data_IF_329223734270
#
_entry.id   IF_329223734270
#
_cell.length_a   1.000
_cell.length_b   1.000
_cell.length_c   1.000
_cell.angle_alpha   90.00
_cell.angle_beta   90.00
_cell.angle_gamma   90.00
#
_symmetry.space_group_name_H-M   'P 1'
#
loop_
_entity.id
_entity.type
_entity.pdbx_description
1 polymer ?
#
# COMPACT_ATOMS: atom_id res chain seq x y z
N UNK A 1 22.54 -1.04 13.16
CA UNK A 1 22.55 -2.22 12.79
C UNK A 1 23.31 -2.78 11.82
N UNK A 2 23.74 -3.86 12.27
CA UNK A 2 24.83 -4.70 11.79
C UNK A 2 24.76 -5.49 10.54
N UNK A 3 25.49 -5.38 9.55
CA UNK A 3 25.96 -5.59 8.32
C UNK A 3 25.81 -7.26 8.60
N UNK A 4 24.77 -7.88 8.19
CA UNK A 4 24.36 -9.43 8.09
C UNK A 4 24.71 -9.21 6.28
N UNK A 5 26.02 -9.55 5.34
CA UNK A 5 27.32 -10.31 5.62
C UNK A 5 27.77 -10.47 4.55
N UNK A 6 29.08 -10.42 4.64
CA UNK A 6 30.31 -11.22 3.99
C UNK A 6 30.27 -11.04 1.98
N UNK A 7 29.68 -10.23 1.62
CA UNK A 7 29.35 -10.09 0.13
C UNK A 7 28.27 -10.99 -0.70
N UNK A 8 27.67 -11.73 -0.10
CA UNK A 8 26.61 -12.08 -0.87
C UNK A 8 25.35 -11.29 -1.09
N UNK A 9 25.37 -10.16 -0.87
CA UNK A 9 24.83 -8.95 -1.34
C UNK A 9 25.02 -8.23 -2.56
N UNK A 10 26.52 -8.38 -2.40
CA UNK A 10 27.14 -7.26 -3.71
C UNK A 10 26.75 -7.90 -5.03
N UNK A 11 25.79 -9.20 -5.65
CA UNK A 11 25.62 -9.58 -6.78
C UNK A 11 24.03 -9.93 -6.86
N UNK A 12 23.12 -9.70 -7.85
CA UNK A 12 22.23 -10.51 -7.85
C UNK A 12 22.41 -12.05 -8.14
N UNK A 13 21.17 -12.63 -8.23
CA UNK A 13 21.25 -14.25 -8.29
C UNK A 13 22.10 -14.94 -7.57
N UNK A 14 23.00 -14.58 -6.46
CA UNK A 14 23.59 -14.71 -5.44
C UNK A 14 23.14 -15.57 -4.14
N UNK A 15 22.89 -17.06 -3.79
CA UNK A 15 22.19 -17.06 -2.58
C UNK A 15 23.25 -16.78 -1.65
N UNK A 16 22.47 -16.72 -0.52
CA UNK A 16 23.38 -16.59 1.01
C UNK A 16 23.71 -18.01 1.88
N UNK A 17 23.71 -17.79 2.62
CA UNK A 17 23.91 -19.51 3.38
C UNK A 17 22.24 -20.25 3.95
N UNK A 18 21.47 -19.02 4.04
CA UNK A 18 20.49 -19.27 4.61
C UNK A 18 19.59 -19.38 3.79
N UNK A 19 19.95 -19.24 2.46
CA UNK A 19 19.04 -19.52 1.18
C UNK A 19 18.38 -18.61 0.64
N UNK A 20 18.75 -16.87 0.91
CA UNK A 20 17.93 -15.58 0.76
C UNK A 20 19.03 -15.41 -0.72
N UNK A 21 17.83 -14.10 -1.05
CA UNK A 21 18.84 -13.10 -2.73
C UNK A 21 18.43 -11.88 -1.73
N UNK A 22 19.56 -11.33 -1.17
CA UNK A 22 19.64 -10.24 -0.37
C UNK A 22 19.36 -8.78 -1.32
N UNK A 23 19.76 -9.01 -2.88
CA UNK A 23 19.56 -7.89 -4.10
C UNK A 23 17.68 -7.99 -4.08
N UNK A 24 17.13 -9.60 -3.79
CA UNK A 24 15.69 -8.91 -3.61
C UNK A 24 15.04 -8.39 -2.79
N UNK A 25 15.83 -8.56 -1.61
CA UNK A 25 14.98 -8.18 -0.47
C UNK A 25 15.46 -6.35 -0.31
N UNK A 26 16.30 -5.76 -0.62
CA UNK A 26 16.69 -4.78 -0.92
C UNK A 26 15.71 -4.19 -1.99
N UNK A 27 15.34 -4.43 -2.77
CA UNK A 27 14.40 -4.14 -3.70
C UNK A 27 12.57 -4.15 -3.29
N UNK A 28 12.86 -4.74 -2.12
CA UNK A 28 11.70 -4.79 -0.91
C UNK A 28 11.49 -3.19 -0.22
N UNK A 29 12.89 -3.12 0.15
CA UNK A 29 13.35 -1.93 1.19
C UNK A 29 12.74 -0.60 0.01
N UNK A 30 12.92 -0.49 -1.41
CA UNK A 30 13.10 0.73 -2.19
C UNK A 30 11.02 0.70 -2.20
N UNK A 31 10.50 -0.60 -2.44
CA UNK A 31 8.87 -0.43 -2.36
C UNK A 31 8.40 -0.04 -1.31
N UNK A 32 9.07 -0.09 -0.39
CA UNK A 32 8.60 0.05 1.36
C UNK A 32 8.79 1.88 1.37
N UNK A 33 9.56 2.12 0.89
CA UNK A 33 10.12 3.57 0.71
C UNK A 33 9.00 4.77 0.01
N UNK A 34 7.81 3.76 -0.79
CA UNK A 34 7.33 4.41 -2.18
C UNK A 34 5.85 4.83 -1.68
N UNK A 35 5.03 5.70 -2.13
CA UNK A 35 4.05 6.40 -1.84
C UNK A 35 2.32 4.80 -1.64
N UNK A 36 1.63 5.45 -1.06
CA UNK A 36 0.89 3.96 -0.81
C UNK A 36 -0.19 3.85 -2.09
N UNK A 37 -0.28 2.65 -2.19
CA UNK A 37 -1.01 2.10 -3.66
C UNK A 37 -1.88 1.02 -3.03
N UNK A 38 -3.22 0.61 -3.09
CA UNK A 38 -4.06 0.25 -3.23
C UNK A 38 -5.25 -0.35 -4.08
N UNK A 39 -5.73 -1.85 -3.87
CA UNK A 39 -6.28 -1.82 -5.06
C UNK A 39 -7.62 -3.34 -4.43
N UNK A 40 -8.93 -3.24 -4.68
CA UNK A 40 -10.08 -3.82 -3.66
C UNK A 40 -10.63 -4.73 -5.23
N UNK A 41 -10.79 -5.34 -4.67
CA UNK A 41 -11.41 -6.68 -5.33
C UNK A 41 -13.80 -6.27 -5.09
N UNK A 42 -14.23 -6.14 -6.08
CA UNK A 42 -15.71 -6.35 -5.84
C UNK A 42 -16.24 -6.94 -6.62
N UNK A 43 -17.68 -7.18 -6.55
CA UNK A 43 -18.63 -8.28 -6.83
C UNK A 43 -17.91 -8.86 -8.62
N UNK A 44 -18.25 -7.51 -8.82
CA UNK A 44 -18.05 -7.53 -10.94
C UNK A 44 -16.90 -6.86 -11.46
N UNK A 45 -16.12 -6.26 -10.40
CA UNK A 45 -15.32 -5.32 -10.75
C UNK A 45 -13.81 -5.12 -9.62
N UNK A 46 -13.05 -4.49 -10.26
CA UNK A 46 -11.67 -3.96 -9.45
C UNK A 46 -11.84 -2.37 -9.19
N UNK A 47 -10.87 -2.35 -8.48
CA UNK A 47 -10.97 -0.59 -8.08
C UNK A 47 -9.24 -0.54 -7.66
N UNK A 48 -9.09 0.30 -8.52
CA UNK A 48 -7.27 0.97 -7.85
C UNK A 48 -7.26 2.32 -7.35
N UNK A 49 -6.43 2.53 -6.16
CA UNK A 49 -6.55 4.02 -5.48
C UNK A 49 -4.76 3.93 -5.37
N UNK A 50 -4.42 5.31 -5.45
CA UNK A 50 -3.29 5.72 -5.09
C UNK A 50 -2.94 6.75 -4.43
N UNK A 51 -1.96 7.02 -3.34
CA UNK A 51 -1.26 8.32 -3.01
C UNK A 51 -0.38 9.04 -3.82
N UNK A 52 -0.61 10.46 -4.23
CA UNK A 52 0.57 11.05 -5.28
C UNK A 52 0.98 11.80 -4.10
N UNK A 53 1.77 11.81 -3.67
CA UNK A 53 2.77 13.25 -2.91
C UNK A 53 3.06 14.24 -3.93
N UNK A 54 2.04 15.71 -3.02
CA UNK A 54 2.63 16.73 -3.97
C UNK A 54 3.73 17.59 -3.20
N UNK A 55 5.05 17.23 -3.86
CA UNK A 55 6.26 17.45 -3.51
C UNK A 55 6.32 19.05 -3.73
N UNK A 56 5.58 20.16 -4.93
CA UNK A 56 6.00 20.96 -4.94
C UNK A 56 4.69 21.52 -5.55
N UNK A 57 4.13 22.91 -5.01
CA UNK A 57 3.15 23.35 -5.44
C UNK A 57 3.04 24.02 -7.22
N UNK A 58 4.13 23.77 -7.79
CA UNK A 58 4.52 23.98 -9.12
C UNK A 58 4.02 22.78 -9.65
N UNK A 59 3.46 21.21 -9.47
CA UNK A 59 3.30 20.51 -10.02
C UNK A 59 1.60 20.56 -10.40
N UNK A 60 1.09 20.76 -11.60
CA UNK A 60 0.02 20.61 -12.39
C UNK A 60 -0.89 19.62 -11.51
N UNK A 61 -1.71 19.94 -11.17
CA UNK A 61 -2.91 19.03 -10.33
C UNK A 61 -3.36 18.02 -11.73
N UNK A 62 -4.12 16.99 -11.04
CA UNK A 62 -4.32 15.86 -12.23
C UNK A 62 -3.25 15.46 -13.75
N UNK A 63 -2.48 15.84 -13.57
CA UNK A 63 -1.40 15.74 -14.60
C UNK A 63 -1.09 14.26 -14.65
N UNK A 64 -0.31 14.49 -13.45
CA UNK A 64 1.31 13.45 -13.36
C UNK A 64 0.27 11.92 -12.56
N UNK A 65 -0.40 11.31 -13.73
CA UNK A 65 -1.30 10.11 -13.99
C UNK A 65 0.20 8.64 -13.01
N UNK A 66 -0.25 8.14 -12.33
CA UNK A 66 0.13 7.00 -11.81
C UNK A 66 -0.36 5.70 -12.59
N UNK A 67 -1.41 5.34 -12.29
CA UNK A 67 -2.58 4.31 -12.71
C UNK A 67 -1.99 4.24 -14.19
N UNK A 68 -1.81 3.29 -14.76
CA UNK A 68 -1.72 3.04 -16.06
C UNK A 68 -2.15 1.40 -16.67
N UNK A 69 -2.95 1.83 -17.63
CA UNK A 69 -3.84 0.80 -18.48
C UNK A 69 -2.94 -0.10 -19.11
N UNK A 70 -3.31 -1.52 -19.40
CA UNK A 70 -2.69 -2.54 -20.14
C UNK A 70 -3.85 -3.23 -21.04
N UNK A 71 -4.21 -2.85 -22.04
CA UNK A 71 -5.16 -3.50 -23.25
C UNK A 71 -6.27 -2.22 -22.64
N UNK A 72 -7.65 -3.03 -22.81
CA UNK A 72 -8.53 -2.14 -22.45
C UNK A 72 -9.27 -2.35 -21.40
N UNK A 73 -8.70 -3.73 -20.52
CA UNK A 73 -9.94 -4.32 -19.46
C UNK A 73 -8.67 -4.26 -18.18
N UNK A 74 -7.38 -4.01 -18.33
CA UNK A 74 -6.49 -4.36 -16.78
C UNK A 74 -6.39 -2.68 -16.39
N UNK A 75 -6.24 -2.94 -15.65
CA UNK A 75 -5.52 -1.55 -14.57
C UNK A 75 -4.33 -2.15 -13.78
N UNK A 76 -3.18 -1.24 -13.40
CA UNK A 76 -2.13 -1.63 -13.18
C UNK A 76 -2.02 -0.04 -12.00
N UNK A 77 -1.07 -0.15 -11.14
CA UNK A 77 -0.81 0.50 -9.89
C UNK A 77 0.46 0.08 -9.43
N UNK A 78 1.39 0.60 -8.77
CA UNK A 78 2.64 0.27 -8.10
C UNK A 78 3.43 1.07 -7.54
N UNK A 79 3.83 0.63 -6.32
CA UNK A 79 4.36 1.35 -5.28
C UNK A 79 6.14 0.96 -5.48
N UNK A 80 6.85 2.55 -5.38
CA UNK A 80 8.42 2.03 -5.42
C UNK A 80 8.85 2.74 -6.63
N UNK A 81 10.08 2.38 -7.48
CA UNK A 81 10.46 3.29 -8.58
C UNK A 81 9.52 3.50 -9.34
N UNK A 82 9.38 4.80 -9.75
CA UNK A 82 7.94 5.21 -10.37
C UNK A 82 8.91 4.79 -12.09
N UNK A 83 10.50 4.28 -12.75
CA UNK A 83 10.37 4.46 -14.00
C UNK A 83 10.31 2.51 -14.11
N UNK A 84 11.04 1.61 -12.97
CA UNK A 84 10.83 0.74 -12.88
C UNK A 84 9.54 0.09 -13.15
N UNK A 85 8.26 0.31 -12.59
CA UNK A 85 6.64 0.47 -12.82
C UNK A 85 6.21 0.49 -14.12
N UNK A 86 6.92 1.89 -14.50
CA UNK A 86 6.35 1.98 -16.06
C UNK A 86 7.17 0.87 -17.02
N UNK A 87 8.62 0.63 -17.34
CA UNK A 87 8.87 -0.66 -17.94
C UNK A 87 8.14 -1.63 -17.69
N UNK A 88 8.00 -2.32 -16.37
CA UNK A 88 6.78 -3.09 -16.17
C UNK A 88 5.49 -3.42 -16.65
N UNK A 89 4.89 -1.69 -17.06
CA UNK A 89 3.82 -1.62 -17.88
C UNK A 89 3.70 -1.92 -18.87
N UNK A 90 5.13 -1.41 -20.04
CA UNK A 90 5.55 -1.56 -21.07
C UNK A 90 5.71 -2.77 -21.38
N UNK A 91 6.33 -3.64 -20.85
CA UNK A 91 6.67 -5.17 -20.91
C UNK A 91 4.90 -6.12 -20.95
N UNK A 92 3.73 -5.42 -20.21
CA UNK A 92 3.10 -5.76 -19.86
C UNK A 92 1.89 -5.33 -21.21
N UNK A 93 1.83 -4.41 -21.70
CA UNK A 93 1.33 -3.71 -23.12
C UNK A 93 1.33 -4.85 -23.94
N UNK A 94 3.22 -5.02 -24.52
CA UNK A 94 3.99 -6.29 -25.19
C UNK A 94 3.00 -7.14 -25.16
N UNK A 95 3.17 -8.26 -23.93
CA UNK A 95 2.66 -9.52 -23.65
C UNK A 95 0.70 -9.52 -24.26
N UNK A 96 0.07 -8.79 -23.81
CA UNK A 96 -1.10 -8.84 -23.91
C UNK A 96 -1.10 -8.37 -25.49
N UNK A 97 -0.51 -7.68 -26.11
CA UNK A 97 -0.57 -7.07 -27.34
C UNK A 97 -0.38 -8.19 -28.22
N UNK A 98 0.27 -8.73 -28.02
CA UNK A 98 1.07 -10.17 -28.57
C UNK A 98 0.16 -11.62 -28.21
N UNK A 99 -0.45 -11.68 -27.18
CA UNK A 99 -1.32 -12.48 -27.02
C UNK A 99 -3.02 -12.69 -27.87
N UNK A 100 -3.33 -11.38 -27.91
CA UNK A 100 -4.37 -10.79 -28.56
C UNK A 100 -4.20 -11.08 -30.30
N UNK A 101 -2.60 -11.10 -30.22
CA UNK A 101 -2.45 -11.19 -31.71
C UNK A 101 -2.40 -12.72 -32.24
N UNK A 102 -1.96 -13.31 -31.44
CA UNK A 102 -1.90 -14.84 -31.59
C UNK A 102 -3.37 -15.30 -31.32
N UNK A 103 -3.94 -15.28 -30.66
CA UNK A 103 -5.57 -15.58 -29.82
C UNK A 103 -6.88 -15.20 -30.27
N UNK A 104 -6.64 -13.60 -31.14
CA UNK A 104 -7.84 -13.06 -31.56
C UNK A 104 -8.83 -12.60 -30.42
N UNK A 105 -8.38 -13.36 -29.28
CA UNK A 105 -9.06 -12.66 -27.58
C UNK A 105 -8.37 -12.06 -26.65
N UNK A 106 -8.83 -11.19 -26.03
CA UNK A 106 -8.23 -10.05 -24.96
C UNK A 106 -7.55 -11.65 -24.09
N UNK A 107 -6.12 -10.61 -23.17
CA UNK A 107 -5.64 -11.97 -22.67
C UNK A 107 -6.49 -11.95 -21.05
N UNK A 108 -6.40 -13.44 -21.13
CA UNK A 108 -7.52 -13.60 -19.48
C UNK A 108 -5.84 -12.52 -18.30
N UNK A 109 -7.14 -12.50 -17.50
CA UNK A 109 -5.93 -11.75 -15.99
C UNK A 109 -4.82 -12.51 -15.74
N UNK A 110 -5.37 -14.13 -15.25
CA UNK A 110 -4.63 -15.15 -14.82
C UNK A 110 -3.25 -15.15 -15.76
N UNK A 111 -3.15 -15.41 -16.91
CA UNK A 111 -2.50 -15.75 -17.72
C UNK A 111 -1.81 -14.34 -18.29
N UNK A 112 -1.94 -13.21 -17.66
CA UNK A 112 -1.10 -11.88 -17.78
C UNK A 112 -0.14 -11.93 -16.78
N UNK A 113 -1.27 -12.57 -15.76
CA UNK A 113 -0.25 -12.59 -14.04
C UNK A 113 1.09 -13.74 -14.53
N UNK A 114 0.86 -14.42 -14.92
CA UNK A 114 1.63 -15.19 -15.31
C UNK A 114 3.11 -15.05 -16.15
N UNK A 115 2.53 -14.03 -17.29
CA UNK A 115 3.63 -13.90 -18.32
C UNK A 115 4.76 -12.72 -17.69
N UNK A 116 4.20 -11.55 -16.83
CA UNK A 116 4.79 -10.63 -16.14
C UNK A 116 5.60 -11.44 -14.64
N UNK A 117 4.54 -12.16 -13.96
CA UNK A 117 5.34 -12.91 -13.00
C UNK A 117 6.56 -13.82 -13.44
N UNK A 118 7.05 -14.34 -14.27
CA UNK A 118 8.04 -14.77 -15.03
C UNK A 118 9.04 -13.80 -15.50
N UNK A 119 8.62 -12.53 -16.33
CA UNK A 119 9.54 -11.67 -16.66
C UNK A 119 10.09 -11.07 -15.68
N UNK A 120 9.23 -10.88 -14.40
CA UNK A 120 10.11 -10.16 -13.01
C UNK A 120 10.96 -10.76 -12.55
N UNK A 121 10.40 -12.94 -12.28
CA UNK A 121 11.63 -13.63 -11.69
C UNK A 121 12.85 -13.64 -12.71
N UNK A 122 12.62 -13.30 -14.09
CA UNK A 122 14.05 -13.50 -14.63
C UNK A 122 15.13 -12.57 -14.64
N UNK A 123 14.57 -11.40 -14.09
CA UNK A 123 15.59 -10.47 -13.43
C UNK A 123 16.03 -10.48 -12.01
N UNK A 124 15.64 -11.88 -11.72
CA UNK A 124 16.42 -12.24 -9.81
C UNK A 124 17.68 -13.41 -10.42
N UNK A 125 17.47 -13.86 -11.48
CA UNK A 125 17.78 -14.89 -11.96
C UNK A 125 20.01 -14.91 -12.58
N UNK A 126 19.82 -13.38 -12.94
CA UNK A 126 21.32 -13.14 -13.73
C UNK A 126 21.57 -12.13 -12.57
N UNK A 127 23.18 -12.08 -12.82
CA UNK A 127 23.66 -11.11 -11.92
C UNK A 127 24.31 -9.91 -12.77
N UNK A 128 23.87 -9.91 -14.18
CA UNK A 128 23.86 -8.59 -15.09
C UNK A 128 22.63 -7.74 -15.31
N UNK A 129 21.52 -8.19 -14.53
CA UNK A 129 20.70 -7.69 -14.09
C UNK A 129 19.94 -7.12 -13.19
N UNK A 130 19.15 -5.83 -13.00
CA UNK A 130 18.86 -5.64 -11.01
C UNK A 130 17.07 -5.66 -10.84
N UNK A 131 16.95 -6.90 -9.91
CA UNK A 131 15.95 -6.78 -9.79
C UNK A 131 14.66 -5.73 -9.63
N UNK A 132 13.28 -5.44 -10.02
CA UNK A 132 12.63 -4.56 -9.83
C UNK A 132 12.11 -3.90 -8.39
N UNK A 133 12.47 -2.12 -8.70
CA UNK A 133 12.36 -1.67 -7.05
C UNK A 133 10.36 -1.62 -7.06
N UNK A 134 9.99 -2.45 -7.35
CA UNK A 134 8.54 -2.07 -7.47
C UNK A 134 7.41 -3.38 -6.76
N UNK A 135 6.20 -3.24 -5.85
CA UNK A 135 5.52 -4.00 -6.10
C UNK A 135 4.44 -3.56 -7.26
N UNK A 136 3.84 -4.35 -7.61
CA UNK A 136 2.73 -3.79 -8.82
C UNK A 136 1.00 -4.42 -8.11
N UNK A 137 -0.09 -3.85 -8.22
CA UNK A 137 -0.86 -4.49 -8.24
C UNK A 137 -1.72 -4.05 -9.09
N UNK A 138 -2.51 -5.04 -10.06
CA UNK A 138 -3.17 -5.13 -11.07
C UNK A 138 -4.19 -6.24 -11.30
N UNK A 139 -4.91 -5.85 -11.64
CA UNK A 139 -6.06 -6.49 -12.24
C UNK A 139 -7.30 -6.11 -13.45
N UNK A 140 -8.33 -6.54 -13.26
CA UNK A 140 -9.27 -6.25 -14.59
C UNK A 140 -10.63 -7.17 -14.54
N UNK A 141 -11.11 -7.15 -15.30
CA UNK A 141 -12.28 -8.37 -15.39
C UNK A 141 -11.95 -8.80 -16.98
N UNK A 142 -12.08 -10.48 -16.86
CA UNK A 142 -11.91 -11.46 -18.25
C UNK A 142 -13.60 -12.30 -17.58
N UNK A 143 -13.80 -13.20 -18.95
CA UNK A 143 -14.51 -14.47 -18.93
C UNK A 143 -14.88 -14.94 -17.44
N UNK A 144 -14.32 -15.22 -16.56
CA UNK A 144 -14.37 -15.73 -15.51
C UNK A 144 -15.06 -14.26 -14.17
N UNK A 145 -14.54 -13.36 -14.69
CA UNK A 145 -14.94 -12.28 -13.89
C UNK A 145 -14.28 -11.22 -13.03
N UNK A 146 -13.96 -10.51 -12.17
CA UNK A 146 -13.13 -9.72 -11.48
C UNK A 146 -12.20 -10.38 -10.77
N UNK A 147 -10.72 -9.89 -11.27
CA UNK A 147 -9.37 -10.61 -10.56
C UNK A 147 -8.59 -9.31 -10.57
N UNK A 148 -8.14 -9.60 -8.77
CA UNK A 148 -6.85 -8.99 -8.47
C UNK A 148 -5.94 -9.51 -8.17
N UNK A 149 -4.69 -8.83 -8.50
CA UNK A 149 -3.59 -9.77 -8.25
C UNK A 149 -2.37 -8.61 -7.41
N UNK A 150 -1.47 -8.87 -6.79
CA UNK A 150 -0.01 -8.17 -6.44
C UNK A 150 1.14 -9.32 -6.72
N UNK A 151 2.11 -8.57 -7.64
CA UNK A 151 3.45 -9.47 -7.65
C UNK A 151 4.57 -8.09 -6.81
N UNK A 152 5.22 -8.90 -6.68
CA UNK A 152 6.17 -8.71 -5.48
C UNK A 152 7.66 -8.32 -6.85
N UNK A 153 8.73 -8.05 -6.14
CA UNK A 153 10.61 -8.09 -6.61
C UNK A 153 10.91 -9.25 -6.86
N UNK A 154 10.36 -10.12 -6.33
CA UNK A 154 10.62 -11.57 -6.68
C UNK A 154 10.22 -12.23 -7.20
N UNK A 155 9.37 -11.77 -8.28
CA UNK A 155 8.35 -12.20 -9.17
C UNK A 155 7.57 -13.27 -8.61
N UNK A 156 6.91 -13.46 -7.53
CA UNK A 156 6.16 -13.96 -6.78
C UNK A 156 4.84 -13.02 -7.37
N UNK A 157 3.56 -13.89 -6.98
CA UNK A 157 2.53 -13.29 -6.94
C UNK A 157 0.71 -14.19 -6.44
N UNK A 158 0.15 -13.45 -6.04
CA UNK A 158 -0.93 -14.30 -5.82
C UNK A 158 -2.39 -13.49 -5.91
N UNK A 159 -3.58 -13.91 -6.30
CA UNK A 159 -4.42 -13.22 -6.11
C UNK A 159 -5.28 -12.90 -4.88
N UNK A 160 -5.85 -11.54 -4.93
CA UNK A 160 -6.47 -10.95 -3.61
C UNK A 160 -7.47 -10.93 -3.62
N UNK A 161 -8.49 -10.55 -2.36
CA UNK A 161 -9.40 -9.81 -2.49
C UNK A 161 -9.15 -8.11 -2.38
N UNK A 162 -8.49 -8.04 -1.20
CA UNK A 162 -7.74 -6.69 -1.34
C UNK A 162 -6.17 -6.45 -1.14
N UNK A 163 -6.09 -5.37 -2.03
CA UNK A 163 -3.81 -5.17 -1.71
C UNK A 163 -3.63 -4.12 -1.31
N UNK A 164 -2.34 -4.23 -0.84
CA UNK A 164 -1.91 -3.13 -0.46
C UNK A 164 -0.41 -3.15 -0.55
N UNK A 165 0.27 -2.03 -1.00
CA UNK A 165 1.45 -1.30 -0.70
C UNK A 165 2.23 -0.35 -0.92
N UNK A 166 3.59 -0.31 -0.60
CA UNK A 166 3.83 1.51 -0.18
C UNK A 166 3.92 1.40 1.00
N UNK A 167 4.55 2.83 2.07
CA UNK A 167 4.76 3.07 2.54
C UNK A 167 3.68 3.00 4.13
N UNK A 168 2.37 3.25 3.57
CA UNK A 168 1.02 3.35 4.48
C UNK A 168 0.43 1.67 4.36
N UNK A 169 1.05 0.81 4.18
CA UNK A 169 0.67 -0.93 3.55
C UNK A 169 0.00 -1.25 4.88
N UNK A 170 0.69 -0.93 6.21
CA UNK A 170 0.28 -1.33 7.16
C UNK A 170 -1.19 -1.35 7.62
N UNK A 171 -1.59 -0.23 7.66
CA UNK A 171 -2.61 0.85 8.07
C UNK A 171 -3.71 0.13 7.21
N UNK A 172 -3.77 0.57 5.58
CA UNK A 172 -4.26 0.43 4.78
C UNK A 172 -5.08 -1.63 4.74
N UNK A 173 -3.95 -2.25 5.14
CA UNK A 173 -4.14 -3.87 5.29
C UNK A 173 -5.11 -3.66 6.38
N UNK A 174 -5.01 -3.62 7.20
CA UNK A 174 -5.57 -3.52 8.59
C UNK A 174 -7.90 -2.94 8.04
N UNK A 175 -7.45 -1.87 7.10
CA UNK A 175 -8.98 -1.07 6.80
C UNK A 175 -9.38 -2.50 5.66
N UNK A 176 -8.30 -2.67 5.11
CA UNK A 176 -9.12 -3.64 4.13
C UNK A 176 -9.64 -5.00 4.44
N UNK A 177 -9.35 -5.62 5.58
CA UNK A 177 -9.75 -6.54 6.00
C UNK A 177 -11.10 -6.13 6.38
N UNK A 178 -11.21 -5.36 7.54
CA UNK A 178 -12.81 -4.62 7.96
C UNK A 178 -13.66 -4.46 6.39
N UNK A 179 -13.18 -3.57 5.38
CA UNK A 179 -14.22 -3.61 4.57
C UNK A 179 -14.27 -5.02 4.08
N UNK A 180 -13.60 -6.25 3.87
CA UNK A 180 -14.05 -7.05 2.92
C UNK A 180 -14.68 -8.02 3.79
N UNK A 181 -14.42 -8.29 5.39
CA UNK A 181 -15.42 -9.01 6.22
C UNK A 181 -16.82 -8.36 6.22
N UNK A 182 -16.95 -7.07 6.54
CA UNK A 182 -17.93 -6.39 6.64
C UNK A 182 -19.05 -5.99 5.16
N UNK A 183 -18.46 -6.73 4.17
CA UNK A 183 -19.30 -6.65 2.94
C UNK A 183 -18.94 -8.15 2.22
N UNK A 184 -19.09 -8.69 3.06
CA UNK A 184 -19.45 -10.34 2.11
C UNK A 184 -20.04 -11.29 1.86
N UNK A 185 -21.63 -10.16 1.61
CA UNK A 185 -22.83 -10.48 1.49
C UNK A 185 -22.70 -9.41 -0.25
N UNK A 186 -21.91 -8.76 -0.68
CA UNK A 186 -22.06 -8.31 -1.74
C UNK A 186 -21.17 -6.55 -1.36
N UNK A 187 -20.45 -6.75 -2.07
CA UNK A 187 -19.34 -5.75 -2.29
C UNK A 187 -19.53 -4.42 -3.30
N UNK A 188 -20.25 -4.00 -3.39
CA UNK A 188 -20.89 -2.99 -4.79
C UNK A 188 -19.12 -2.25 -5.80
N UNK A 189 -18.92 -1.80 -7.07
CA UNK A 189 -17.91 -0.76 -7.28
C UNK A 189 -17.99 0.49 -6.92
N UNK A 190 -19.05 1.25 -6.67
CA UNK A 190 -19.59 2.13 -6.19
C UNK A 190 -18.90 2.14 -4.67
N UNK A 191 -19.16 1.38 -4.12
CA UNK A 191 -19.06 1.28 -2.52
C UNK A 191 -17.81 1.12 -2.43
N UNK A 192 -16.77 0.03 -3.33
CA UNK A 192 -15.49 -0.17 -2.84
C UNK A 192 -15.19 1.48 -3.43
N UNK A 193 -15.14 2.36 -4.60
CA UNK A 193 -14.18 3.41 -5.09
C UNK A 193 -14.65 4.57 -3.66
N UNK A 194 -15.45 4.25 -2.86
CA UNK A 194 -15.80 5.51 -1.55
C UNK A 194 -14.37 4.34 -0.55
N UNK A 195 -14.66 3.14 -0.40
CA UNK A 195 -13.49 2.57 0.95
C UNK A 195 -12.02 2.91 0.22
N UNK A 196 -11.79 2.48 -1.07
CA UNK A 196 -10.64 3.16 -1.45
C UNK A 196 -10.39 4.60 -1.18
N UNK A 197 -11.11 5.52 -1.58
CA UNK A 197 -10.62 6.79 -0.78
C UNK A 197 -10.54 6.74 0.61
N UNK A 198 -11.39 6.83 1.65
CA UNK A 198 -11.43 6.33 2.93
C UNK A 198 -9.75 5.99 3.38
N UNK A 199 -9.08 4.40 2.47
CA UNK A 199 -8.25 3.88 3.25
C UNK A 199 -6.93 4.39 2.26
N UNK A 200 -7.09 5.60 1.58
CA UNK A 200 -5.85 6.06 0.84
C UNK A 200 -5.60 7.28 2.16
N UNK A 201 -6.52 8.11 2.56
CA UNK A 201 -6.85 9.30 3.70
C UNK A 201 -6.04 8.53 4.90
N UNK A 202 -6.51 7.57 5.42
CA UNK A 202 -6.04 6.60 6.50
C UNK A 202 -4.86 6.90 6.78
N UNK A 203 -4.52 5.81 5.75
CA UNK A 203 -2.64 5.72 5.02
C UNK A 203 -2.39 6.98 4.62
N UNK A 204 -2.53 7.81 4.45
CA UNK A 204 -1.83 9.18 4.39
C UNK A 204 -0.81 9.74 5.62
N UNK A 205 -1.32 9.30 6.70
CA UNK A 205 -1.15 9.59 8.33
C UNK A 205 0.84 9.48 8.37
N UNK A 206 0.94 7.95 7.45
CA UNK A 206 2.37 7.57 7.70
C UNK A 206 3.04 9.17 6.93
N UNK A 207 2.57 9.98 5.98
CA UNK A 207 3.41 10.43 4.98
C UNK A 207 2.88 11.96 5.22
N UNK A 208 2.26 12.19 6.78
CA UNK A 208 1.63 13.81 6.42
C UNK A 208 2.45 14.92 6.73
N UNK A 209 3.63 14.64 6.43
CA UNK A 209 4.20 16.35 6.04
C UNK A 209 4.08 16.25 5.03
N UNK A 210 3.90 15.79 4.34
CA UNK A 210 3.26 16.69 2.50
C UNK A 210 1.77 16.30 2.03
N UNK A 211 1.44 17.48 1.86
CA UNK A 211 -0.07 17.14 1.06
C UNK A 211 0.03 15.96 0.21
N UNK A 212 -1.19 14.80 -0.37
CA UNK A 212 -1.22 14.67 -1.53
C UNK A 212 -2.67 14.67 -2.65
N UNK A 213 -2.42 14.11 -3.85
CA UNK A 213 -3.13 13.85 -4.33
C UNK A 213 -3.80 12.95 -4.86
N UNK A 214 -5.00 12.18 -4.35
CA UNK A 214 -6.09 11.34 -4.83
C UNK A 214 -6.14 10.95 -6.34
N UNK A 215 -5.90 9.56 -6.51
CA UNK A 215 -6.27 9.27 -7.55
C UNK A 215 -6.51 7.82 -7.43
N UNK A 216 -7.93 7.68 -8.53
CA UNK A 216 -8.78 6.31 -8.69
C UNK A 216 -8.61 5.54 -10.04
N UNK A 217 -8.99 4.64 -10.14
CA UNK A 217 -9.70 3.88 -11.57
C UNK A 217 -10.14 2.29 -10.92
N UNK A 218 -11.22 2.66 -11.79
CA UNK A 218 -11.95 1.23 -12.33
C UNK A 218 -12.03 0.21 -12.98
N UNK A 219 -12.34 -1.02 -12.77
CA UNK A 219 -12.58 -2.00 -14.15
C UNK A 219 -14.03 -2.71 -13.23
N UNK A 220 -15.25 -2.03 -13.91
CA UNK A 220 -16.47 -2.61 -13.19
C UNK A 220 -17.58 -3.56 -14.56
N UNK A 221 -18.11 -4.68 -14.62
CA UNK A 221 -18.77 -5.17 -15.53
C UNK A 221 -19.99 -4.34 -15.86
N UNK A 222 -20.48 -3.67 -14.63
CA UNK A 222 -21.80 -3.20 -14.75
C UNK A 222 -21.71 -1.37 -15.15
N UNK A 223 -20.42 -0.69 -14.34
CA UNK A 223 -20.39 0.67 -14.66
C UNK A 223 -19.73 0.70 -15.50
N UNK A 224 -18.85 0.17 -16.48
CA UNK A 224 -17.30 0.32 -17.04
C UNK A 224 -17.98 -0.61 -18.21
N UNK A 225 -18.60 -1.59 -18.53
CA UNK A 225 -18.69 -2.51 -19.27
C UNK A 225 -17.49 -3.40 -19.50
N UNK A 226 -16.91 -3.97 -18.38
CA UNK A 226 -15.58 -4.28 -18.65
C UNK A 226 -14.26 -3.65 -19.18
N UNK A 227 -14.62 -2.41 -18.83
CA UNK A 227 -13.36 -1.10 -19.49
C UNK A 227 -12.38 -0.63 -18.07
N UNK A 228 -11.52 -0.67 -18.06
CA UNK A 228 -10.47 -0.07 -17.57
C UNK A 228 -10.99 1.52 -17.51
N UNK A 229 -10.88 2.31 -16.74
CA UNK A 229 -11.28 3.71 -16.77
C UNK A 229 -10.76 4.47 -15.62
N UNK A 230 -10.79 5.60 -15.47
CA UNK A 230 -10.41 6.31 -14.54
C UNK A 230 -12.07 7.17 -13.77
N UNK A 231 -11.86 7.28 -12.52
CA UNK A 231 -12.76 7.81 -11.64
C UNK A 231 -13.07 9.21 -11.80
N UNK A 232 -13.60 9.82 -12.50
CA UNK A 232 -13.42 11.37 -12.29
C UNK A 232 -14.76 11.98 -11.84
N UNK A 233 -14.93 13.69 -11.93
CA UNK A 233 -16.39 14.33 -11.93
C UNK A 233 -17.21 13.65 -10.46
N UNK A 234 -18.22 13.67 -10.61
CA UNK A 234 -19.03 13.61 -9.17
C UNK A 234 -18.91 12.34 -8.57
N UNK A 235 -18.81 11.26 -8.76
CA UNK A 235 -18.18 10.08 -8.34
C UNK A 235 -17.02 10.05 -7.89
N UNK A 236 -16.02 11.39 -8.05
CA UNK A 236 -14.80 10.96 -7.33
C UNK A 236 -14.88 12.47 -6.46
N UNK A 237 -15.35 13.17 -6.49
CA UNK A 237 -15.91 13.87 -5.62
C UNK A 237 -16.96 13.84 -4.06
N UNK A 238 -17.87 13.02 -4.69
CA UNK A 238 -18.42 12.13 -3.56
C UNK A 238 -17.57 10.88 -2.42
N UNK A 239 -16.82 10.61 -3.31
CA UNK A 239 -15.63 9.29 -2.47
C UNK A 239 -14.83 10.28 -1.78
N UNK A 240 -14.12 11.63 -2.31
CA UNK A 240 -13.58 12.23 -1.23
C UNK A 240 -14.19 12.84 -0.20
N UNK A 241 -15.55 13.33 -0.45
CA UNK A 241 -16.47 13.37 0.72
C UNK A 241 -16.50 12.66 1.31
N UNK A 242 -17.15 11.42 1.06
CA UNK A 242 -17.22 10.25 2.13
C UNK A 242 -15.63 10.38 3.04
N UNK A 243 -14.73 9.99 2.46
CA UNK A 243 -13.78 10.06 3.33
C UNK A 243 -13.41 11.04 4.11
N UNK A 244 -13.28 11.77 4.01
CA UNK A 244 -13.47 13.15 4.62
C UNK A 244 -14.20 13.23 6.25
N UNK A 245 -15.65 12.84 5.68
CA UNK A 245 -16.23 12.94 6.82
C UNK A 245 -15.97 11.49 8.36
N UNK A 246 -15.64 10.40 7.25
CA UNK A 246 -15.49 9.36 8.13
C UNK A 246 -14.10 9.32 9.06
N UNK A 247 -12.88 10.34 8.52
CA UNK A 247 -11.58 10.47 8.89
C UNK A 247 -12.66 11.13 10.37
N UNK A 248 -13.34 12.52 9.68
CA UNK A 248 -13.28 13.28 11.05
C UNK A 248 -14.35 12.86 11.94
N UNK A 249 -15.47 11.83 11.44
CA UNK A 249 -16.17 11.54 13.02
C UNK A 249 -15.32 10.43 13.76
N UNK A 250 -14.27 9.30 12.94
CA UNK A 250 -13.27 9.15 14.12
C UNK A 250 -13.19 9.77 15.06
N UNK A 251 -11.84 10.53 14.51
CA UNK A 251 -11.09 11.82 15.42
C UNK A 251 -12.18 12.57 16.64
N UNK A 252 -13.60 12.77 16.52
CA UNK A 252 -14.64 13.15 17.32
C UNK A 252 -14.98 11.91 18.45
N UNK A 253 -15.03 10.56 17.73
CA UNK A 253 -14.95 9.52 18.73
C UNK A 253 -14.02 9.33 19.58
N UNK A 254 -12.51 9.38 19.53
CA UNK A 254 -11.43 9.15 20.29
C UNK A 254 -11.20 10.36 21.44
N UNK A 255 -11.98 11.67 21.67
CA UNK A 255 -12.04 12.37 22.45
C UNK A 255 -13.11 12.10 23.77
N UNK A 256 -14.06 11.61 23.27
CA UNK A 256 -15.07 11.55 24.48
C UNK A 256 -14.81 10.11 24.88
N UNK A 257 -13.83 9.12 24.84
CA UNK A 257 -13.42 8.33 25.62
C UNK A 257 -12.11 8.22 26.89
N UNK A 258 -11.85 9.53 26.95
CA UNK A 258 -10.20 10.20 27.76
C UNK A 258 -10.85 10.96 28.54
N UNK A 259 -11.96 11.37 28.50
CA UNK A 259 -13.26 11.83 29.70
C UNK A 259 -13.73 11.07 30.91
N UNK A 260 -13.53 10.01 30.64
CA UNK A 260 -14.26 9.28 31.47
C UNK A 260 -13.40 8.21 32.26
N UNK A 261 -12.64 8.66 33.19
CA UNK A 261 -11.80 8.77 34.24
C UNK A 261 -10.84 9.20 35.27
N UNK A 262 -12.10 10.27 35.81
CA UNK A 262 -11.74 10.92 37.21
C UNK A 262 -13.23 11.62 37.38
N UNK A 263 -13.70 10.43 38.34
CA UNK A 263 -14.35 11.20 39.88
C UNK A 263 -14.58 10.18 40.23
N UNK A 264 -14.32 9.63 41.30
CA UNK A 264 -14.37 9.00 42.78
C UNK A 264 -13.74 9.09 43.79
N UNK A 265 -13.80 9.86 44.58
CA UNK A 265 -14.08 9.98 46.23
C UNK A 265 -13.47 11.19 47.31
N UNK A 266 -14.27 12.20 47.57
CA UNK A 266 -14.19 13.04 48.74
C UNK A 266 -15.00 13.38 49.32
N UNK A 267 -14.68 12.62 50.72
CA UNK A 267 -15.17 12.64 52.36
C UNK A 267 -13.90 13.69 53.11
N UNK A 268 -14.36 13.83 54.26
CA UNK A 268 -13.22 15.18 54.59
C UNK A 268 -13.60 14.63 56.13
N UNK A 269 -11.88 14.99 56.64
CA UNK A 269 -11.18 15.18 58.18
C UNK A 269 -11.72 13.98 59.33
N UNK A 270 -10.89 13.23 59.67
CA UNK A 270 -10.31 13.94 60.95
C UNK A 270 -8.87 13.07 61.45
N UNK A 271 -7.93 13.64 61.98
CA UNK A 271 -6.75 13.48 62.97
C UNK A 271 -6.10 11.90 63.47
N UNK A 272 -4.94 11.41 63.15
CA UNK A 272 -4.03 11.76 64.25
C UNK A 272 -2.41 11.05 63.68
N UNK A 273 -1.19 11.94 64.47
CA UNK A 273 -0.02 11.23 65.16
C UNK A 273 0.34 10.29 64.56
N UNK A 274 1.69 9.67 64.45
CA UNK A 274 2.89 9.94 64.75
C UNK A 274 3.45 9.48 63.87
N UNK A 275 5.14 9.94 63.66
CA UNK A 275 6.51 9.63 63.68
C UNK A 275 7.24 9.34 62.57
N UNK A 276 8.43 10.48 61.83
CA UNK A 276 9.45 9.73 61.12
C UNK A 276 10.81 9.01 61.98
N UNK A 277 11.63 7.92 61.22
CA UNK A 277 12.60 8.80 60.58
C UNK A 277 12.63 7.83 59.16
N UNK A 278 13.33 8.55 58.25
CA UNK A 278 14.49 9.14 57.65
C UNK A 278 15.79 8.00 57.39
N UNK A 279 16.12 7.18 56.49
CA UNK A 279 17.45 6.96 56.11
C UNK A 279 17.60 7.14 54.62
N UNK A 280 18.34 8.14 54.23
CA UNK A 280 19.90 8.41 53.48
C UNK A 280 20.34 7.51 52.31
N UNK A 281 20.93 8.35 51.38
CA UNK A 281 21.64 8.10 50.39
C UNK A 281 21.53 8.05 49.12
N UNK A 282 21.74 8.84 47.98
CA UNK A 282 23.12 9.02 47.84
C UNK A 282 22.80 9.49 46.41
N UNK A 283 22.93 10.51 46.26
CA UNK A 283 23.37 11.39 44.99
C UNK A 283 24.87 11.69 44.22
N UNK A 284 25.53 11.35 43.06
CA UNK A 284 26.76 12.25 42.63
C UNK A 284 28.03 11.37 42.37
N UNK A 285 28.44 11.22 41.62
CA UNK A 285 29.51 10.99 40.95
C UNK A 285 29.75 11.31 39.73
N UNK A 286 30.06 12.34 39.51
CA UNK A 286 30.50 13.02 38.37
C UNK A 286 32.05 12.46 38.81
N UNK A 287 33.00 12.17 37.66
CA UNK A 287 34.40 12.06 37.54
C UNK A 287 35.13 11.70 36.16
N UNK A 288 35.64 12.67 35.63
CA UNK A 288 36.76 12.66 34.53
C UNK A 288 37.89 11.53 35.09
N UNK A 289 38.79 10.91 34.10
CA UNK A 289 40.30 11.27 34.28
C UNK A 289 40.48 10.28 33.24
N UNK A 290 41.52 11.07 32.11
CA UNK A 290 42.66 10.76 31.41
C UNK A 290 43.71 10.41 32.44
N UNK A 291 44.21 8.78 31.80
CA UNK A 291 45.78 8.98 31.46
C UNK A 291 46.43 7.29 30.70
N UNK A 292 47.28 7.78 29.99
CA UNK A 292 48.18 6.82 29.38
C UNK A 292 47.37 5.58 27.91
#
# INVERSE_FOLDING_TARGET
MTSIGTGYDLSNSVFSPDGRNFQVEYAVKAVENGATSIGIKCDDGVVFAVEKIVTSKLLVPKRNVKIQGIDRHIGCVYSGLIPDGRHFVNRGREEASNFKKLYSNAIPIPAFADRIGQYVQAHTLYNSVRPFGVTAIFGGIDENGPHLYMLEPSGTYWGYKGAATGKGRQTAKAELEKVIDQNSEGFSARDAVKQAAKIIYMAHEDNKEKDFELEISWCSKSETNGLHKFVEGELFDEAVEYAKKEIAGDEDSDSDNAMSSDDEDAGPDVATTTETPATEGNADRDGDIEIE
#
